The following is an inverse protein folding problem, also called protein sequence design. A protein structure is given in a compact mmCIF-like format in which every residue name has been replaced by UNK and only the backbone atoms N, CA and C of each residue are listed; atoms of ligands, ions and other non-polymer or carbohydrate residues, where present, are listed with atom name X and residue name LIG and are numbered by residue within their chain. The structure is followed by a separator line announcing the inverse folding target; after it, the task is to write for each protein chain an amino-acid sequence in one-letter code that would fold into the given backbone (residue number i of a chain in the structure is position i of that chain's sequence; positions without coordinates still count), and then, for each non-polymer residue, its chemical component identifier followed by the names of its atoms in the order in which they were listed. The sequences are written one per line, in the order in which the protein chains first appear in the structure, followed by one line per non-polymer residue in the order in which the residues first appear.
data_IF_689794571460
#
_entry.id   IF_689794571460
#
_cell.length_a   1.000
_cell.length_b   1.000
_cell.length_c   1.000
_cell.angle_alpha   90.00
_cell.angle_beta   90.00
_cell.angle_gamma   90.00
#
_symmetry.space_group_name_H-M   'P 1'
#
loop_
_entity.id
_entity.type
_entity.pdbx_description
1 polymer ?
#
# COMPACT_ATOMS: atom_id res chain seq x y z
N UNK A 1 16.86 8.52 -6.51
CA UNK A 1 16.65 9.55 -5.33
C UNK A 1 14.95 8.64 -4.92
N UNK A 2 14.52 8.49 -3.38
CA UNK A 2 13.72 7.94 -2.90
C UNK A 2 12.43 8.74 -3.60
N UNK A 3 11.24 8.48 -3.89
CA UNK A 3 10.22 9.25 -4.16
C UNK A 3 9.80 10.03 -2.70
N UNK A 4 8.99 11.35 -3.52
CA UNK A 4 8.75 12.14 -2.43
C UNK A 4 7.16 12.38 -2.38
N UNK A 5 6.45 12.92 -0.96
CA UNK A 5 4.95 13.05 -1.54
C UNK A 5 5.01 14.08 -0.50
N UNK A 6 4.01 15.05 -1.53
CA UNK A 6 3.88 16.26 -0.75
C UNK A 6 3.07 16.23 0.80
N UNK A 7 3.40 16.73 1.90
CA UNK A 7 2.56 16.53 3.46
C UNK A 7 2.30 17.80 3.97
N UNK A 8 0.53 18.21 3.98
CA UNK A 8 0.43 19.39 4.87
C UNK A 8 0.18 18.82 6.40
N UNK A 9 1.31 19.46 7.35
CA UNK A 9 0.41 19.73 8.89
C UNK A 9 -0.33 20.51 9.29
N UNK A 10 -1.47 20.33 9.79
CA UNK A 10 -2.04 21.46 10.54
C UNK A 10 -1.91 21.33 12.12
N UNK A 11 -2.40 22.44 12.63
CA UNK A 11 -2.41 22.90 13.82
C UNK A 11 -0.94 22.41 14.64
N UNK A 12 -0.13 22.70 14.03
CA UNK A 12 1.22 22.78 14.70
C UNK A 12 1.60 23.73 15.45
N UNK A 13 2.28 23.79 17.10
CA UNK A 13 2.43 24.66 17.75
C UNK A 13 3.56 25.55 16.58
N UNK A 14 3.34 27.02 17.15
CA UNK A 14 4.04 28.05 16.68
C UNK A 14 5.21 28.33 16.52
N UNK A 15 5.47 28.27 18.01
CA UNK A 15 7.11 28.54 18.77
C UNK A 15 7.56 27.23 18.08
N UNK A 16 7.53 26.07 18.52
CA UNK A 16 8.19 24.94 18.49
C UNK A 16 8.46 25.08 16.91
N UNK A 17 7.57 25.54 15.81
CA UNK A 17 8.18 25.61 13.89
C UNK A 17 8.73 26.75 14.07
N UNK A 18 8.71 27.57 14.86
CA UNK A 18 9.79 28.65 14.68
C UNK A 18 11.04 28.12 15.33
N UNK A 19 11.06 27.47 16.09
CA UNK A 19 12.60 26.87 16.53
C UNK A 19 13.25 25.84 15.64
N UNK A 20 12.47 25.18 15.15
CA UNK A 20 12.53 23.99 13.78
C UNK A 20 12.98 25.11 12.90
N UNK A 21 12.32 26.06 12.02
CA UNK A 21 13.37 26.87 11.28
C UNK A 21 14.95 27.40 11.57
N UNK A 22 14.57 28.00 12.73
CA UNK A 22 16.12 28.29 12.98
C UNK A 22 17.35 27.41 13.59
N UNK A 23 16.95 26.19 14.03
CA UNK A 23 17.66 25.28 13.97
C UNK A 23 17.91 24.48 12.53
N UNK A 24 17.08 24.49 11.78
CA UNK A 24 17.33 23.74 10.09
C UNK A 24 18.04 24.74 9.29
N UNK A 25 17.84 26.32 9.73
CA UNK A 25 18.72 27.04 9.28
C UNK A 25 20.39 27.16 9.52
N UNK A 26 20.44 26.87 10.73
CA UNK A 26 22.17 27.00 11.62
C UNK A 26 22.79 25.54 10.87
N UNK A 27 21.87 24.17 11.01
CA UNK A 27 22.23 23.01 10.09
C UNK A 27 22.38 22.80 8.67
N UNK A 28 22.20 23.97 8.03
CA UNK A 28 22.13 23.89 6.58
C UNK A 28 21.20 22.49 6.71
N UNK A 29 19.86 22.45 7.08
CA UNK A 29 19.11 21.56 6.69
C UNK A 29 17.68 22.16 6.04
N UNK A 30 17.00 21.58 5.53
CA UNK A 30 15.50 22.10 5.43
C UNK A 30 14.56 21.29 6.46
N UNK A 31 13.28 22.37 7.00
CA UNK A 31 12.50 21.68 7.96
C UNK A 31 12.00 20.61 7.62
N UNK A 32 11.97 19.77 6.24
CA UNK A 32 11.45 18.80 5.75
C UNK A 32 12.18 17.69 6.58
N UNK A 33 13.64 18.27 6.21
CA UNK A 33 14.62 16.77 6.89
C UNK A 33 14.64 16.66 8.15
N UNK A 34 14.42 17.93 8.77
CA UNK A 34 14.54 17.78 10.46
C UNK A 34 13.13 17.05 11.04
N UNK A 35 12.00 17.53 10.26
CA UNK A 35 10.95 16.65 10.55
C UNK A 35 11.08 15.23 9.98
N UNK A 36 11.94 14.96 9.44
CA UNK A 36 12.08 13.30 8.87
C UNK A 36 13.07 12.72 9.44
N UNK A 37 14.03 13.20 10.33
CA UNK A 37 15.09 12.84 10.93
C UNK A 37 14.17 12.52 12.44
N UNK A 38 13.19 12.81 12.94
CA UNK A 38 12.64 13.17 14.44
C UNK A 38 11.44 12.05 14.38
N UNK A 39 11.26 12.12 13.04
CA UNK A 39 9.95 10.70 12.71
C UNK A 39 10.54 9.10 12.72
N UNK A 40 11.42 9.26 12.00
CA UNK A 40 12.55 8.05 12.20
C UNK A 40 12.83 7.75 13.30
N UNK A 41 13.74 8.85 14.04
CA UNK A 41 14.18 8.55 15.69
C UNK A 41 12.79 8.04 16.29
N UNK A 42 11.80 8.75 16.23
CA UNK A 42 10.45 8.25 16.84
C UNK A 42 10.15 7.17 16.93
N UNK A 43 10.15 6.43 15.19
CA UNK A 43 9.71 5.27 15.24
C UNK A 43 10.32 4.23 15.03
N UNK A 44 11.97 4.47 15.20
CA UNK A 44 12.80 3.76 15.78
C UNK A 44 12.93 2.89 17.12
N UNK A 45 12.11 3.91 18.37
CA UNK A 45 12.04 3.48 19.50
C UNK A 45 11.03 2.95 19.90
N UNK A 46 9.78 2.26 18.72
CA UNK A 46 8.71 1.21 18.87
C UNK A 46 9.13 -0.42 18.70
N UNK A 47 8.94 -0.99 20.28
CA UNK A 47 8.70 -2.12 20.05
C UNK A 47 8.16 -3.01 18.76
N UNK A 48 7.43 -2.28 18.55
CA UNK A 48 6.42 -3.23 17.35
C UNK A 48 6.99 -2.26 15.99
N UNK A 49 8.18 -1.25 15.88
CA UNK A 49 8.60 -0.80 14.50
C UNK A 49 8.34 -1.40 13.21
N UNK A 50 9.53 -2.96 13.35
CA UNK A 50 9.48 -3.76 11.99
C UNK A 50 8.14 -4.58 11.65
N UNK A 51 6.82 -4.73 12.92
CA UNK A 51 5.97 -4.86 12.25
C UNK A 51 4.92 -3.67 11.63
N UNK A 52 4.65 -2.92 11.98
CA UNK A 52 4.42 -1.58 10.91
C UNK A 52 4.72 -1.55 10.39
N UNK A 53 6.06 -1.26 9.73
CA UNK A 53 6.71 -1.52 8.21
C UNK A 53 6.30 -2.91 7.25
N UNK A 54 6.28 -3.67 7.88
CA UNK A 54 5.84 -4.80 7.14
C UNK A 54 4.45 -4.94 6.78
N UNK A 55 3.58 -4.41 7.59
CA UNK A 55 2.33 -3.92 7.31
C UNK A 55 2.00 -2.59 6.34
N UNK A 56 2.96 -1.94 6.46
CA UNK A 56 2.94 -0.71 5.34
C UNK A 56 3.69 -1.28 3.67
N UNK A 57 4.15 -2.12 3.72
CA UNK A 57 4.83 -2.90 2.81
C UNK A 57 3.86 -4.10 2.37
N UNK A 58 3.24 -4.33 2.65
CA UNK A 58 1.92 -5.43 2.35
C UNK A 58 0.97 -4.40 1.84
N UNK A 59 0.95 -3.52 2.19
CA UNK A 59 -0.44 -2.44 2.07
C UNK A 59 0.51 -1.96 0.64
N UNK A 60 1.36 -1.29 0.38
CA UNK A 60 2.02 -1.10 -0.74
C UNK A 60 1.65 -1.96 -1.99
N UNK A 61 1.95 -3.19 -1.64
CA UNK A 61 2.29 -4.44 -2.72
C UNK A 61 0.84 -5.01 -2.90
N UNK A 62 -0.15 -4.75 -1.82
CA UNK A 62 -1.85 -5.30 -2.18
C UNK A 62 -2.14 -4.43 -3.04
N UNK A 63 -1.91 -2.72 -3.12
CA UNK A 63 -2.36 -1.51 -4.11
C UNK A 63 -2.04 -2.08 -5.25
N UNK A 64 -0.62 -2.25 -5.27
CA UNK A 64 0.02 -2.60 -6.64
C UNK A 64 -0.46 -3.47 -7.59
N UNK A 65 -0.85 -4.68 -6.62
CA UNK A 65 -1.13 -5.80 -7.35
C UNK A 65 -2.91 -5.69 -7.57
N UNK A 66 -3.46 -5.07 -6.68
CA UNK A 66 -5.08 -4.57 -7.48
C UNK A 66 -4.65 -3.95 -8.45
N UNK A 67 -3.80 -2.62 -8.70
CA UNK A 67 -4.03 -1.95 -10.13
C UNK A 67 -4.03 -2.42 -11.32
N UNK A 68 -3.07 -3.46 -11.03
CA UNK A 68 -2.87 -4.74 -12.44
C UNK A 68 -4.37 -5.57 -12.17
N UNK A 69 -4.78 -6.23 -11.70
CA UNK A 69 -6.46 -6.77 -11.52
C UNK A 69 -7.22 -5.79 -12.16
N UNK A 70 -7.44 -4.27 -11.58
CA UNK A 70 -8.20 -3.56 -12.37
C UNK A 70 -7.95 -2.85 -13.88
N UNK A 71 -6.75 -3.22 -14.56
CA UNK A 71 -6.54 -3.24 -15.22
C UNK A 71 -6.83 -3.94 -16.55
N UNK A 72 -6.06 -5.24 -15.83
CA UNK A 72 -6.74 -6.62 -16.27
C UNK A 72 -7.38 -6.94 -16.69
N UNK A 73 -8.72 -6.86 -15.57
CA UNK A 73 -9.82 -7.67 -15.16
C UNK A 73 -10.91 -8.04 -16.58
N UNK A 74 -10.70 -6.93 -17.72
CA UNK A 74 -11.71 -7.20 -18.48
C UNK A 74 -11.69 -8.07 -19.32
N UNK A 75 -9.87 -8.34 -19.49
CA UNK A 75 -8.96 -8.75 -20.60
C UNK A 75 -9.03 -10.24 -20.14
N UNK A 76 -8.97 -10.67 -18.95
CA UNK A 76 -8.70 -11.53 -17.78
C UNK A 76 -10.00 -12.74 -18.22
N UNK A 77 -11.40 -11.91 -17.78
CA UNK A 77 -12.56 -12.29 -17.92
C UNK A 77 -12.73 -12.93 -19.41
N UNK A 78 -12.39 -12.35 -19.91
CA UNK A 78 -13.12 -12.53 -21.54
C UNK A 78 -12.30 -13.42 -22.67
N UNK A 79 -10.65 -13.76 -21.84
CA UNK A 79 -9.91 -15.07 -22.16
C UNK A 79 -9.88 -16.20 -20.98
N UNK A 80 -10.58 -15.94 -19.93
CA UNK A 80 -10.45 -17.11 -18.90
C UNK A 80 -12.24 -16.90 -18.20
N UNK A 81 -12.92 -17.56 -18.97
CA UNK A 81 -14.48 -17.49 -18.29
C UNK A 81 -14.57 -17.78 -16.69
N UNK A 82 -13.42 -18.27 -16.05
CA UNK A 82 -13.67 -19.35 -14.52
C UNK A 82 -12.35 -19.35 -14.42
N UNK A 83 -11.68 -19.60 -13.00
CA UNK A 83 -10.76 -20.31 -12.23
C UNK A 83 -10.24 -18.89 -11.27
N UNK A 84 -8.67 -19.22 -11.27
CA UNK A 84 -8.49 -18.09 -10.45
C UNK A 84 -6.88 -17.47 -10.27
N UNK A 85 -7.05 -16.07 -10.66
CA UNK A 85 -6.44 -15.43 -11.14
C UNK A 85 -5.28 -15.06 -10.04
N UNK A 86 -3.66 -15.48 -10.23
CA UNK A 86 -2.54 -14.82 -9.10
C UNK A 86 -2.31 -13.91 -9.38
N UNK A 87 -1.96 -12.87 -9.22
CA UNK A 87 -1.30 -11.55 -9.01
C UNK A 87 -0.66 -11.20 -7.82
N UNK A 88 1.33 -11.05 -8.31
CA UNK A 88 1.88 -10.48 -7.25
C UNK A 88 3.10 -9.51 -7.93
N UNK A 89 3.90 -9.29 -7.45
CA UNK A 89 4.92 -8.41 -7.62
C UNK A 89 4.46 -7.20 -8.86
N UNK A 90 3.29 -7.11 -9.00
CA UNK A 90 2.34 -5.67 -9.75
C UNK A 90 2.33 -6.18 -11.08
N UNK A 91 2.13 -8.01 -11.52
CA UNK A 91 2.08 -8.39 -12.49
C UNK A 91 0.71 -9.95 -12.76
N UNK A 92 0.40 -10.13 -13.25
CA UNK A 92 -0.24 -11.26 -13.76
C UNK A 92 0.70 -12.44 -14.04
N UNK A 93 0.72 -13.58 -12.67
CA UNK A 93 1.26 -14.42 -12.92
C UNK A 93 0.69 -15.64 -13.70
N UNK A 94 -0.56 -15.51 -13.78
CA UNK A 94 -1.32 -16.96 -14.39
C UNK A 94 -2.93 -17.17 -14.10
N UNK A 95 -3.30 -17.65 -15.21
CA UNK A 95 -4.86 -18.43 -14.54
C UNK A 95 -4.78 -19.41 -13.78
N UNK A 96 -5.19 -20.10 -13.15
CA UNK A 96 -5.16 -21.41 -12.29
C UNK A 96 -6.91 -22.25 -11.88
N UNK A 97 -6.99 -23.96 -11.91
CA UNK A 97 -8.06 -24.12 -12.24
C UNK A 97 -8.43 -24.34 -10.30
N UNK A 98 -7.50 -24.21 -9.54
CA UNK A 98 -8.21 -24.24 -8.17
C UNK A 98 -7.51 -23.17 -7.55
N UNK A 99 -7.95 -22.74 -6.60
CA UNK A 99 -7.26 -21.71 -5.45
C UNK A 99 -5.93 -22.21 -4.84
N UNK A 100 -6.24 -23.64 -4.84
CA UNK A 100 -4.95 -24.40 -3.84
C UNK A 100 -3.77 -24.31 -4.76
N UNK A 101 -4.05 -24.29 -5.79
CA UNK A 101 -3.04 -24.38 -6.98
C UNK A 101 -2.26 -23.01 -7.32
N UNK A 102 -2.98 -21.86 -7.11
CA UNK A 102 -2.56 -20.49 -7.19
C UNK A 102 -2.55 -20.05 -5.93
N UNK A 103 -2.65 -20.64 -5.11
CA UNK A 103 -1.77 -20.71 -3.91
C UNK A 103 -0.22 -21.48 -2.98
N UNK A 104 -0.46 -22.79 -3.89
CA UNK A 104 0.90 -23.71 -3.76
C UNK A 104 1.60 -22.05 -5.19
N UNK A 105 1.35 -21.95 -6.04
CA UNK A 105 2.38 -21.14 -6.83
C UNK A 105 2.75 -19.65 -6.50
N UNK A 106 1.73 -19.35 -5.52
CA UNK A 106 2.19 -17.88 -4.58
C UNK A 106 3.16 -18.76 -4.02
N UNK A 107 3.55 -19.05 -3.48
CA UNK A 107 4.54 -19.85 -2.51
C UNK A 107 5.77 -19.71 -3.32
N UNK A 108 6.26 -19.70 -4.45
CA UNK A 108 7.16 -19.61 -5.42
C UNK A 108 7.43 -18.34 -5.95
N UNK A 109 6.58 -17.97 -6.14
CA UNK A 109 6.75 -17.04 -7.38
C UNK A 109 6.37 -15.12 -6.63
N UNK A 110 5.71 -15.37 -5.32
CA UNK A 110 5.53 -13.67 -4.69
C UNK A 110 6.56 -14.16 -3.48
N UNK A 111 6.55 -12.47 -3.93
CA UNK A 111 8.01 -11.74 -2.48
C UNK A 111 7.31 -11.58 -1.56
N UNK A 112 6.54 -11.03 -1.30
CA UNK A 112 5.64 -10.77 -0.46
C UNK A 112 4.03 -10.69 -0.03
N UNK A 113 3.80 -10.27 -0.70
CA UNK A 113 2.12 -10.46 -1.11
C UNK A 113 1.66 -10.91 -2.20
N UNK A 114 0.50 -11.65 -2.31
CA UNK A 114 0.31 -12.37 -3.58
C UNK A 114 -1.73 -12.27 -3.26
N UNK A 115 -2.15 -11.58 -4.45
CA UNK A 115 -3.68 -11.34 -4.50
C UNK A 115 -4.31 -12.37 -5.26
N UNK A 116 -5.23 -13.15 -4.95
CA UNK A 116 -6.00 -14.22 -5.18
C UNK A 116 -7.14 -14.08 -5.43
N UNK A 117 -7.91 -14.09 -7.02
CA UNK A 117 -9.40 -13.78 -7.19
C UNK A 117 -9.43 -14.97 -8.33
N UNK A 118 -11.04 -15.12 -7.84
CA UNK A 118 -11.85 -15.84 -8.34
C UNK A 118 -12.51 -15.10 -9.93
N UNK A 119 -12.28 -16.25 -10.82
CA UNK A 119 -13.52 -15.46 -11.70
C UNK A 119 -14.38 -16.12 -12.24
N UNK A 120 -15.92 -15.76 -12.62
CA UNK A 120 -15.88 -14.09 -12.88
C UNK A 120 -15.73 -13.41 -11.96
N UNK A 121 -15.17 -12.14 -12.09
CA UNK A 121 -15.02 -11.80 -10.44
C UNK A 121 -16.31 -10.48 -10.83
N UNK A 122 -16.89 -11.17 -9.65
CA UNK A 122 -17.84 -10.15 -8.75
C UNK A 122 -18.00 -8.82 -7.96
N UNK A 123 -17.36 -7.88 -8.58
CA UNK A 123 -17.25 -6.65 -8.01
C UNK A 123 -18.69 -6.41 -6.98
N UNK A 124 -18.39 -6.75 -5.77
CA UNK A 124 -19.44 -6.72 -4.48
C UNK A 124 -19.13 -5.31 -4.84
N UNK A 125 -20.04 -4.47 -4.91
CA UNK A 125 -20.52 -2.81 -4.84
C UNK A 125 -21.80 -3.35 -3.86
N UNK A 126 -20.93 -3.31 -1.99
CA UNK A 126 -21.93 -2.67 -1.53
C UNK A 126 -22.33 -1.40 -1.20
N UNK A 127 -23.29 -1.28 -1.86
CA UNK A 127 -24.13 -0.08 -1.82
C UNK A 127 -24.51 0.04 -0.14
N UNK A 128 -23.50 0.61 0.23
CA UNK A 128 -23.68 0.94 2.05
C UNK A 128 -24.66 1.96 1.94
N UNK A 129 -26.14 2.15 2.29
CA UNK A 129 -26.95 3.11 2.10
C UNK A 129 -26.61 3.49 3.83
N UNK A 130 -26.16 4.23 3.74
CA UNK A 130 -25.53 5.19 4.71
C UNK A 130 -27.18 6.23 5.20
N UNK A 131 -28.22 5.46 5.62
CA UNK A 131 -29.22 5.47 6.10
C UNK A 131 -29.50 7.49 6.62
N UNK A 132 -29.06 7.97 6.27
CA UNK A 132 -29.45 9.76 6.73
C UNK A 132 -30.34 9.87 7.60
N UNK A 133 -30.19 9.79 8.92
CA UNK A 133 -31.74 10.14 9.38
C UNK A 133 -31.49 11.43 8.98
N UNK A 134 -33.32 11.61 8.79
CA UNK A 134 -33.83 13.01 8.12
C UNK A 134 -34.02 13.83 9.67
#
# INVERSE_FOLDING_TARGET
MPKRKRVTIKNFDEDLYRLIKVYASLEGKTVAAVIEEAVRSWLSGKSNYGEVLEWARLEEEYRRNYNVLERELEALQSRYGEGYVLICNGRVIGVFSSYLEAARKSLEACSTQALIVKLPYEKRVEKVELGLPW
#
